data_IF_364595738766
#
_entry.id   IF_364595738766
#
_cell.length_a   1.000
_cell.length_b   1.000
_cell.length_c   1.000
_cell.angle_alpha   90.00
_cell.angle_beta   90.00
_cell.angle_gamma   90.00
#
_symmetry.space_group_name_H-M   'P 1'
#
loop_
_entity.id
_entity.type
_entity.pdbx_description
1 polymer ?
#
# COMPACT_ATOMS: atom_id res chain seq x y z
N UNK A 1 22.20 2.83 33.64
CA UNK A 1 20.77 3.62 32.88
C UNK A 1 20.68 2.40 31.79
N UNK A 2 19.50 1.42 31.70
CA UNK A 2 19.30 0.52 30.88
C UNK A 2 18.42 1.15 29.80
N UNK A 3 18.33 0.98 28.50
CA UNK A 3 18.32 1.20 27.14
C UNK A 3 16.64 0.69 27.18
N UNK A 4 15.49 1.18 26.00
CA UNK A 4 14.35 0.54 26.09
C UNK A 4 14.32 -0.04 24.54
N UNK A 5 14.04 -1.22 25.36
CA UNK A 5 14.12 -2.80 24.35
C UNK A 5 12.40 -2.45 23.73
N UNK A 6 12.97 -2.78 22.00
CA UNK A 6 11.95 -3.32 21.05
C UNK A 6 11.13 -4.20 21.52
N UNK A 7 9.45 -4.22 21.48
CA UNK A 7 8.92 -4.96 22.25
C UNK A 7 7.86 -5.63 21.09
N UNK A 8 8.01 -7.16 20.56
CA UNK A 8 7.53 -8.39 20.28
C UNK A 8 7.48 -9.55 20.98
N UNK A 9 7.22 -10.59 21.61
CA UNK A 9 5.67 -11.08 21.21
C UNK A 9 4.99 -11.60 22.60
N UNK A 10 4.15 -12.40 22.26
CA UNK A 10 3.38 -13.77 23.17
C UNK A 10 3.27 -13.23 24.88
N UNK A 11 1.21 -13.55 24.78
CA UNK A 11 1.15 -13.26 25.68
C UNK A 11 0.41 -15.65 25.99
N UNK A 12 0.68 -15.98 27.30
CA UNK A 12 0.14 -17.38 27.65
C UNK A 12 -0.35 -17.69 29.28
N UNK A 13 -1.84 -18.21 28.87
CA UNK A 13 -2.59 -18.82 30.09
C UNK A 13 -3.34 -18.21 30.84
N UNK A 14 -4.62 -18.02 30.80
CA UNK A 14 -5.22 -18.39 31.18
C UNK A 14 -6.04 -18.56 33.25
N UNK A 15 -6.39 -18.56 34.06
CA UNK A 15 -8.34 -18.65 34.14
C UNK A 15 -8.59 -17.78 35.43
N UNK A 16 -9.94 -16.82 35.19
CA UNK A 16 -11.52 -17.68 36.22
C UNK A 16 -12.67 -16.77 36.08
N UNK A 17 -13.71 -17.29 36.35
CA UNK A 17 -14.97 -17.18 36.09
C UNK A 17 -15.84 -15.79 37.13
N UNK A 18 -16.70 -15.26 36.00
CA UNK A 18 -17.93 -15.05 36.75
C UNK A 18 -19.53 -14.55 36.04
N UNK A 19 -20.51 -15.64 36.27
CA UNK A 19 -21.68 -15.24 35.36
C UNK A 19 -22.46 -14.18 36.06
N UNK A 20 -23.20 -13.30 35.21
CA UNK A 20 -24.56 -12.63 35.12
C UNK A 20 -25.25 -12.71 34.35
N UNK A 21 -26.99 -12.95 34.36
CA UNK A 21 -27.84 -13.29 34.20
C UNK A 21 -28.97 -12.10 33.96
N UNK A 22 -29.49 -12.19 32.53
CA UNK A 22 -31.37 -11.31 32.28
C UNK A 22 -30.59 -9.82 31.97
N UNK A 23 -31.19 -9.08 30.96
CA UNK A 23 -32.67 -9.93 30.42
C UNK A 23 -33.10 -9.36 29.04
N UNK A 24 -34.25 -9.84 28.63
CA UNK A 24 -34.75 -9.86 26.97
C UNK A 24 -35.47 -8.95 26.92
N UNK A 25 -35.93 -7.80 26.26
CA UNK A 25 -36.91 -6.80 26.58
C UNK A 25 -37.08 -6.34 24.68
N UNK A 26 -38.06 -7.12 23.89
CA UNK A 26 -38.86 -7.34 23.42
C UNK A 26 -39.25 -5.63 22.75
N UNK A 27 -38.47 -4.71 21.89
CA UNK A 27 -39.28 -4.01 21.24
C UNK A 27 -40.00 -4.00 19.77
N UNK A 28 -40.44 -3.96 19.53
CA UNK A 28 -41.91 -3.91 18.65
C UNK A 28 -41.44 -3.31 17.36
N UNK A 29 -41.18 -3.95 16.26
CA UNK A 29 -40.73 -3.89 15.01
C UNK A 29 -41.73 -2.17 14.23
N UNK A 30 -41.65 -1.20 14.20
CA UNK A 30 -42.03 -0.01 13.73
C UNK A 30 -41.74 -0.10 12.11
N UNK A 31 -42.40 -0.65 11.18
CA UNK A 31 -41.76 -0.44 9.46
C UNK A 31 -41.50 0.73 9.14
N UNK A 32 -40.29 0.93 8.93
CA UNK A 32 -39.90 2.16 8.62
C UNK A 32 -40.32 2.19 6.72
N UNK A 33 -40.71 2.87 6.17
CA UNK A 33 -40.62 3.38 5.04
C UNK A 33 -39.89 3.60 4.29
N UNK A 34 -39.47 3.01 2.86
CA UNK A 34 -38.46 2.78 2.44
C UNK A 34 -37.42 3.72 2.00
N UNK A 35 -36.77 4.41 2.90
CA UNK A 35 -35.44 5.83 2.63
C UNK A 35 -35.23 5.56 1.22
N UNK A 36 -35.17 6.51 0.26
CA UNK A 36 -34.46 6.57 -0.98
C UNK A 36 -33.19 6.71 -0.76
N UNK A 37 -32.32 5.55 -1.06
CA UNK A 37 -30.87 5.61 -1.08
C UNK A 37 -30.22 6.47 -1.69
N UNK A 38 -29.77 7.70 -1.05
CA UNK A 38 -28.99 8.61 -1.96
C UNK A 38 -27.67 8.02 -1.89
N UNK A 39 -27.04 8.01 -3.13
CA UNK A 39 -25.50 7.37 -2.78
C UNK A 39 -24.70 7.91 -1.37
N UNK A 40 -23.90 7.40 -0.75
CA UNK A 40 -23.53 7.84 0.23
C UNK A 40 -21.93 8.67 -0.34
N UNK A 41 -21.97 9.18 0.49
CA UNK A 41 -20.72 10.44 0.27
C UNK A 41 -19.75 9.82 -0.28
N UNK A 42 -18.57 9.89 -1.02
CA UNK A 42 -17.61 9.29 -1.04
C UNK A 42 -16.65 9.02 -0.11
N UNK A 43 -15.74 7.94 0.42
CA UNK A 43 -15.15 8.02 1.56
C UNK A 43 -14.03 7.83 1.35
N UNK A 44 -13.42 8.06 -0.08
CA UNK A 44 -11.79 7.77 -0.81
C UNK A 44 -11.50 8.91 -1.23
N UNK A 45 -10.47 9.68 -1.65
CA UNK A 45 -10.01 10.93 -2.04
C UNK A 45 -8.41 10.52 -2.96
N UNK A 46 -8.30 10.15 -3.93
CA UNK A 46 -7.28 9.63 -4.61
C UNK A 46 -7.28 11.33 -5.76
N UNK A 47 -5.10 11.29 -5.04
CA UNK A 47 -4.70 12.74 -5.97
C UNK A 47 -3.46 12.08 -6.34
N UNK A 48 -2.49 12.76 -7.32
CA UNK A 48 -1.82 12.47 -7.77
C UNK A 48 -1.21 13.55 -9.06
N UNK A 49 -0.24 13.93 -9.06
CA UNK A 49 0.88 14.94 -9.91
C UNK A 49 1.48 14.19 -10.55
N UNK A 50 1.51 13.97 -11.52
CA UNK A 50 1.86 13.06 -13.04
C UNK A 50 2.36 13.78 -14.15
N UNK A 51 1.73 15.14 -14.49
CA UNK A 51 1.66 15.56 -15.85
C UNK A 51 2.95 16.61 -15.45
N UNK A 52 3.78 17.11 -16.62
CA UNK A 52 4.61 18.23 -16.32
C UNK A 52 3.68 19.73 -15.87
N UNK A 53 2.71 19.89 -16.42
CA UNK A 53 1.89 20.96 -15.78
C UNK A 53 1.83 20.49 -14.28
N UNK A 54 2.01 19.67 -13.58
CA UNK A 54 1.94 19.13 -12.57
C UNK A 54 3.22 19.70 -11.38
N UNK A 55 4.46 19.35 -12.31
CA UNK A 55 5.44 19.73 -11.46
C UNK A 55 5.43 20.91 -12.08
N UNK A 56 5.14 21.81 -12.69
CA UNK A 56 5.51 22.96 -12.71
C UNK A 56 4.70 23.99 -12.04
N UNK A 57 3.51 23.45 -11.65
CA UNK A 57 2.64 24.22 -10.98
C UNK A 57 3.40 24.30 -8.87
N UNK A 58 3.83 22.90 -8.57
CA UNK A 58 4.42 22.79 -7.58
C UNK A 58 5.78 23.89 -7.37
N UNK A 59 6.05 23.77 -5.96
CA UNK A 59 6.73 24.72 -5.34
C UNK A 59 8.46 24.30 -5.85
N UNK A 60 9.43 24.35 -6.68
CA UNK A 60 10.21 24.03 -6.96
C UNK A 60 11.75 24.82 -6.21
N UNK A 61 12.51 23.68 -6.05
CA UNK A 61 14.01 24.50 -5.46
C UNK A 61 15.40 23.75 -5.61
N UNK A 62 15.78 23.86 -7.03
CA UNK A 62 16.65 23.32 -7.25
C UNK A 62 16.15 21.95 -8.52
N UNK A 63 14.89 21.36 -8.61
CA UNK A 63 14.31 20.66 -8.96
C UNK A 63 13.44 21.14 -10.39
N UNK A 64 13.77 20.59 -11.39
CA UNK A 64 13.12 20.94 -12.97
C UNK A 64 11.39 19.90 -12.75
N UNK A 65 10.93 19.76 -13.94
CA UNK A 65 9.74 19.42 -14.85
C UNK A 65 11.08 18.97 -15.74
N UNK A 66 10.43 17.34 -16.13
CA UNK A 66 10.70 17.02 -17.50
C UNK A 66 9.85 16.60 -17.97
N UNK A 67 9.51 17.03 -19.22
CA UNK A 67 8.66 17.10 -20.38
C UNK A 67 9.52 15.73 -21.20
N UNK A 68 8.13 15.00 -21.47
CA UNK A 68 8.16 14.15 -22.72
C UNK A 68 7.13 12.89 -22.51
N UNK A 69 6.74 11.45 -23.43
CA UNK A 69 6.09 10.43 -22.84
C UNK A 69 5.48 10.34 -21.35
N UNK A 70 6.15 10.30 -20.92
CA UNK A 70 6.08 10.30 -19.39
C UNK A 70 7.19 11.59 -18.81
N UNK A 71 6.18 12.60 -18.00
CA UNK A 71 6.82 13.46 -18.18
C UNK A 71 7.25 13.61 -16.61
N UNK A 72 8.13 14.09 -15.67
CA UNK A 72 8.77 13.58 -14.44
C UNK A 72 9.15 15.19 -14.08
N UNK A 73 9.72 14.57 -12.59
CA UNK A 73 10.37 15.65 -11.98
C UNK A 73 12.08 15.30 -11.67
N UNK A 74 12.83 16.04 -11.77
CA UNK A 74 14.22 16.03 -11.44
C UNK A 74 15.24 16.96 -10.89
N UNK A 75 15.97 16.74 -10.47
CA UNK A 75 17.45 17.61 -10.09
C UNK A 75 18.28 18.24 -11.36
N UNK A 76 17.72 19.94 -11.49
CA UNK A 76 18.12 20.81 -12.74
C UNK A 76 19.65 21.09 -11.59
N UNK A 77 19.79 21.70 -9.79
CA UNK A 77 21.08 22.14 -9.29
C UNK A 77 20.89 21.60 -7.89
N UNK A 78 21.69 20.85 -7.27
CA UNK A 78 21.77 20.90 -5.34
C UNK A 78 21.13 22.52 -5.34
N UNK A 79 20.05 22.53 -4.09
CA UNK A 79 20.09 23.59 -3.13
C UNK A 79 21.25 23.77 -2.03
N UNK A 80 21.48 22.51 -2.10
CA UNK A 80 23.39 22.40 -1.00
C UNK A 80 23.33 20.78 -0.85
N UNK A 81 24.17 20.74 0.17
CA UNK A 81 24.65 19.00 0.70
C UNK A 81 23.86 19.36 2.09
N UNK A 82 23.86 18.38 2.32
CA UNK A 82 23.67 17.62 3.69
C UNK A 82 24.31 16.01 3.53
N UNK A 83 24.54 15.84 5.09
CA UNK A 83 24.93 14.77 5.63
C UNK A 83 23.53 13.59 5.51
N UNK A 84 23.80 12.62 5.56
CA UNK A 84 22.05 11.75 6.06
C UNK A 84 23.47 10.72 6.14
N UNK A 85 23.41 10.04 8.01
CA UNK A 85 23.85 8.70 8.64
C UNK A 85 22.32 7.71 8.40
N UNK A 86 22.98 6.65 7.51
CA UNK A 86 21.50 5.60 7.35
C UNK A 86 21.01 5.07 8.94
N UNK A 87 20.43 4.91 9.33
CA UNK A 87 19.79 4.72 11.06
C UNK A 87 20.27 2.61 10.71
N UNK A 88 20.42 2.00 9.78
CA UNK A 88 20.59 0.59 9.43
C UNK A 88 21.46 -0.19 9.52
N UNK A 89 22.71 0.77 8.82
CA UNK A 89 24.11 0.59 8.78
C UNK A 89 25.05 1.70 9.14
N UNK A 90 24.41 2.93 9.81
CA UNK A 90 25.65 3.36 10.59
C UNK A 90 26.18 3.94 9.77
N UNK A 91 26.22 3.94 8.60
CA UNK A 91 27.26 4.81 7.44
C UNK A 91 26.58 6.14 7.16
N UNK A 92 27.39 6.97 7.33
CA UNK A 92 27.54 8.76 6.95
C UNK A 92 27.69 8.95 5.54
N UNK A 93 27.05 9.46 4.81
CA UNK A 93 27.54 9.46 3.24
C UNK A 93 26.75 11.45 2.77
N UNK A 94 27.59 12.26 2.30
CA UNK A 94 27.24 13.38 2.03
C UNK A 94 26.09 13.26 0.49
N UNK A 95 25.38 14.01 0.76
CA UNK A 95 24.17 14.44 -0.37
C UNK A 95 23.73 15.51 -0.93
N UNK A 96 24.60 16.09 -2.04
CA UNK A 96 23.14 16.77 -3.27
C UNK A 96 21.64 16.90 -3.10
N UNK A 97 20.79 17.63 -2.64
CA UNK A 97 19.27 17.54 -2.67
C UNK A 97 19.02 18.73 -3.57
N UNK A 98 17.72 18.63 -3.87
CA UNK A 98 17.24 19.45 -4.62
C UNK A 98 15.11 19.01 -3.73
N UNK A 99 14.59 19.88 -3.55
CA UNK A 99 12.89 19.98 -3.29
C UNK A 99 12.17 20.04 -4.34
N UNK A 100 10.91 19.52 -4.38
CA UNK A 100 10.06 20.20 -4.74
C UNK A 100 8.46 19.68 -3.82
N UNK A 101 7.86 20.74 -3.49
CA UNK A 101 6.73 20.68 -3.06
C UNK A 101 5.11 20.85 -3.44
N UNK A 102 4.31 20.10 -3.76
CA UNK A 102 2.98 20.39 -3.74
C UNK A 102 2.17 21.33 -4.25
N UNK A 103 1.67 21.80 -4.36
CA UNK A 103 0.02 22.52 -4.26
C UNK A 103 -0.66 21.90 -3.27
N UNK A 104 -1.08 22.92 -2.08
CA UNK A 104 -2.28 22.23 -1.42
C UNK A 104 -3.42 21.44 -2.56
N UNK A 105 -3.37 20.40 -2.00
CA UNK A 105 -4.66 19.48 -2.55
C UNK A 105 -5.10 19.84 -0.65
N UNK A 106 -7.06 19.86 -1.44
CA UNK A 106 -7.70 20.18 -0.29
C UNK A 106 -8.79 18.92 -0.48
N UNK A 107 -8.93 17.91 0.11
CA UNK A 107 -9.19 16.60 -0.18
C UNK A 107 -10.76 16.69 -0.33
N UNK A 108 -11.26 16.05 -1.09
CA UNK A 108 -12.71 16.32 -0.75
C UNK A 108 -13.10 14.85 -0.38
N UNK A 109 -12.84 14.60 0.83
CA UNK A 109 -13.28 13.29 1.99
C UNK A 109 -12.19 14.14 2.91
N UNK A 110 -12.76 15.01 3.99
CA UNK A 110 -11.55 15.20 5.07
C UNK A 110 -11.36 13.74 6.24
N UNK A 111 -10.09 13.63 5.89
CA UNK A 111 -9.48 12.36 5.95
C UNK A 111 -9.37 11.82 7.44
N UNK A 112 -9.44 10.61 7.81
CA UNK A 112 -8.70 9.94 9.43
C UNK A 112 -7.33 9.60 9.08
N UNK A 113 -7.36 9.04 7.63
CA UNK A 113 -6.01 8.47 6.93
C UNK A 113 -5.65 9.05 5.45
N UNK A 114 -4.23 9.26 5.66
CA UNK A 114 -3.61 9.62 4.35
C UNK A 114 -2.51 8.31 3.99
N UNK A 115 -2.75 7.78 2.77
CA UNK A 115 -1.10 7.22 2.31
C UNK A 115 -0.37 8.15 1.47
N UNK A 116 0.45 7.94 1.39
CA UNK A 116 1.53 8.97 0.23
C UNK A 116 2.11 7.12 -0.47
N UNK A 117 1.63 7.70 -1.68
CA UNK A 117 2.80 6.73 -2.74
C UNK A 117 3.16 7.29 -3.77
N UNK A 118 4.57 6.87 -4.89
CA UNK A 118 5.30 7.48 -6.09
C UNK A 118 5.61 6.54 -6.60
N UNK A 119 5.94 6.93 -7.57
CA UNK A 119 6.82 6.73 -8.68
C UNK A 119 7.80 7.36 -9.26
N UNK A 120 9.63 6.21 -9.17
CA UNK A 120 10.20 6.57 -9.45
C UNK A 120 11.88 6.17 -9.91
N UNK A 121 12.24 6.39 -10.71
CA UNK A 121 13.62 5.66 -11.19
C UNK A 121 14.61 6.43 -10.14
N UNK A 122 15.51 5.68 -9.65
CA UNK A 122 16.40 6.45 -8.71
C UNK A 122 18.05 5.42 -8.86
N UNK A 123 18.83 5.48 -10.25
CA UNK A 123 20.08 5.21 -10.60
C UNK A 123 20.88 4.96 -9.35
N UNK A 124 21.47 4.29 -9.12
CA UNK A 124 22.44 4.15 -8.29
C UNK A 124 23.45 5.33 -7.77
N UNK A 125 23.34 5.67 -6.86
CA UNK A 125 24.12 6.89 -6.27
C UNK A 125 23.09 8.13 -6.51
N UNK A 126 21.79 7.75 -6.02
CA UNK A 126 20.54 8.44 -6.02
C UNK A 126 19.58 7.87 -4.96
N UNK A 127 18.99 8.78 -4.52
CA UNK A 127 17.54 8.15 -3.60
C UNK A 127 16.57 9.25 -3.27
N UNK A 128 15.57 9.23 -3.24
CA UNK A 128 14.32 10.50 -2.08
C UNK A 128 13.79 10.41 -1.33
N UNK A 129 13.22 11.15 -0.52
CA UNK A 129 12.38 11.12 0.77
C UNK A 129 11.31 11.81 0.29
N UNK A 130 9.92 11.57 0.89
CA UNK A 130 8.52 11.58 0.78
C UNK A 130 8.14 12.29 1.98
N UNK A 131 7.33 13.41 1.94
CA UNK A 131 7.03 13.79 3.29
C UNK A 131 5.38 14.97 2.81
N UNK A 132 4.96 14.56 3.93
CA UNK A 132 3.27 14.77 4.08
C UNK A 132 3.05 15.74 5.23
N UNK A 133 2.72 17.11 5.00
CA UNK A 133 2.23 18.29 5.94
C UNK A 133 0.20 18.37 5.88
N UNK A 134 -0.17 18.28 6.70
CA UNK A 134 -1.76 18.68 6.18
C UNK A 134 -2.20 19.77 7.58
N UNK A 135 -2.81 20.20 7.00
CA UNK A 135 -4.32 20.92 7.57
C UNK A 135 -5.59 20.42 8.38
N UNK A 136 -5.72 20.51 9.41
CA UNK A 136 -6.66 19.71 10.00
C UNK A 136 -8.48 20.49 10.33
N UNK A 137 -9.41 20.12 10.55
CA UNK A 137 -10.70 20.65 10.39
C UNK A 137 -10.72 21.92 11.61
N UNK A 138 -9.68 21.80 12.94
CA UNK A 138 -9.91 22.62 13.50
C UNK A 138 -9.17 23.78 13.54
N UNK A 139 -8.20 23.93 11.91
CA UNK A 139 -7.29 24.65 11.62
C UNK A 139 -5.93 24.65 11.71
N UNK A 140 -5.85 24.16 12.79
CA UNK A 140 -4.27 23.71 13.29
C UNK A 140 -3.78 22.62 11.93
N UNK A 141 -2.34 22.68 11.88
CA UNK A 141 -1.35 22.49 11.20
C UNK A 141 -0.38 21.09 11.57
N UNK A 142 -0.47 19.72 11.09
CA UNK A 142 0.19 18.74 11.41
C UNK A 142 2.18 19.30 10.99
N UNK A 143 2.76 18.46 11.86
CA UNK A 143 4.60 18.60 11.87
C UNK A 143 4.41 17.77 9.94
N UNK A 144 5.86 18.29 9.48
CA UNK A 144 6.06 17.51 8.38
C UNK A 144 6.72 16.14 8.77
N UNK A 145 5.61 14.97 8.35
CA UNK A 145 6.23 13.86 8.38
C UNK A 145 6.55 13.01 7.23
N UNK A 146 7.49 12.31 7.41
CA UNK A 146 8.75 11.26 6.83
C UNK A 146 7.94 10.57 6.20
N UNK A 147 7.36 10.29 4.88
CA UNK A 147 6.77 9.02 4.86
C UNK A 147 7.22 7.93 4.26
N UNK A 148 8.66 8.05 3.96
CA UNK A 148 9.77 6.99 3.19
C UNK A 148 10.68 7.65 2.85
N UNK A 149 11.56 7.31 3.52
CA UNK A 149 13.09 6.99 2.89
C UNK A 149 13.32 6.05 1.62
N UNK A 150 13.44 6.21 0.53
CA UNK A 150 13.10 5.26 -0.84
C UNK A 150 14.44 5.36 -1.64
N UNK A 151 15.20 4.15 -2.08
CA UNK A 151 15.89 4.04 -3.51
C UNK A 151 15.29 2.53 -4.05
N UNK A 152 15.31 2.80 -5.10
CA UNK A 152 14.86 1.12 -6.00
C UNK A 152 15.79 0.17 -5.78
N UNK A 153 17.33 0.72 -5.59
CA UNK A 153 18.11 -0.34 -5.11
C UNK A 153 18.51 -0.27 -3.79
N UNK A 154 19.37 -1.46 -2.79
CA UNK A 154 19.73 -1.32 -1.58
C UNK A 154 21.25 -1.24 -1.26
N UNK A 155 21.49 -0.03 -2.46
CA UNK A 155 23.35 -0.11 -1.91
C UNK A 155 23.66 1.43 -1.66
N UNK A 156 22.75 2.21 -1.94
CA UNK A 156 22.96 3.40 -1.33
C UNK A 156 22.62 4.27 0.02
N UNK A 157 21.11 3.59 0.15
CA UNK A 157 20.75 3.68 1.51
C UNK A 157 19.94 2.52 1.74
N UNK A 158 19.60 2.23 2.96
CA UNK A 158 18.84 0.59 3.44
C UNK A 158 16.94 1.67 3.74
N UNK A 159 16.50 1.86 2.24
CA UNK A 159 15.07 1.67 2.13
C UNK A 159 14.11 1.45 3.26
N UNK A 160 13.57 2.90 4.55
CA UNK A 160 13.33 2.96 5.47
C UNK A 160 12.07 3.45 5.38
N UNK A 161 10.99 3.21 6.46
CA UNK A 161 9.86 4.11 7.26
C UNK A 161 10.45 4.52 8.44
N UNK A 162 9.78 5.43 8.95
CA UNK A 162 10.37 6.54 10.33
C UNK A 162 9.52 6.00 11.41
N UNK A 163 9.46 6.01 12.67
CA UNK A 163 9.03 5.63 13.69
C UNK A 163 9.04 6.77 14.49
N UNK A 164 8.00 6.41 15.40
CA UNK A 164 7.88 7.53 16.18
C UNK A 164 7.61 9.10 16.44
N UNK A 165 6.57 9.31 15.29
CA UNK A 165 6.09 10.11 15.00
C UNK A 165 4.76 10.20 14.90
N UNK A 166 4.60 11.53 15.59
CA UNK A 166 3.35 11.88 16.21
C UNK A 166 3.10 13.58 16.82
N UNK A 167 1.85 14.17 16.67
CA UNK A 167 1.37 15.48 17.18
C UNK A 167 0.70 15.18 18.13
N UNK A 168 0.37 14.24 18.91
CA UNK A 168 -0.44 14.29 20.06
C UNK A 168 -1.89 14.57 19.74
N UNK A 169 -2.42 14.27 17.93
CA UNK A 169 -3.79 14.38 17.28
C UNK A 169 -3.41 13.02 16.30
N UNK A 170 -2.29 13.05 15.90
CA UNK A 170 -2.10 12.33 14.55
C UNK A 170 -0.66 11.24 14.82
N UNK A 171 -0.74 10.06 14.16
CA UNK A 171 0.43 9.88 14.33
C UNK A 171 0.81 8.88 12.72
N UNK A 172 2.10 8.55 12.65
CA UNK A 172 2.55 7.96 11.28
C UNK A 172 2.62 6.40 11.69
N UNK A 173 2.11 5.64 11.11
CA UNK A 173 1.87 4.27 11.03
C UNK A 173 2.82 3.31 10.43
N UNK A 174 4.23 3.23 10.06
CA UNK A 174 4.70 2.79 9.15
C UNK A 174 4.97 3.40 7.88
N UNK A 175 3.55 3.56 6.74
CA UNK A 175 3.25 4.14 5.78
C UNK A 175 1.86 4.88 5.81
N UNK A 176 1.51 4.71 6.84
CA UNK A 176 -0.40 5.59 7.00
C UNK A 176 -0.33 6.60 7.84
N UNK A 177 -0.34 7.72 7.36
CA UNK A 177 -1.09 9.30 8.50
C UNK A 177 -2.38 8.43 8.79
N UNK A 178 -2.52 8.54 10.30
CA UNK A 178 -3.38 8.36 11.39
C UNK A 178 -3.99 9.54 12.14
N UNK A 179 -5.00 9.67 11.57
CA UNK A 179 -5.68 10.41 13.33
C UNK A 179 -5.63 9.62 14.68
N UNK A 180 -5.59 10.32 15.45
CA UNK A 180 -5.43 9.09 16.38
C UNK A 180 -6.97 8.69 17.17
N UNK A 181 -8.11 9.62 17.31
CA UNK A 181 -8.86 9.53 17.89
C UNK A 181 -9.72 10.06 16.64
N UNK A 182 -10.26 8.95 15.74
CA UNK A 182 -11.20 9.57 15.04
C UNK A 182 -12.70 9.73 15.39
N UNK A 183 -12.89 9.21 16.51
CA UNK A 183 -14.26 9.75 17.04
C UNK A 183 -14.50 11.32 17.53
N UNK A 184 -12.87 12.16 17.78
CA UNK A 184 -13.50 13.39 18.39
C UNK A 184 -13.85 14.44 16.82
N UNK A 185 -13.97 13.78 15.78
CA UNK A 185 -14.80 14.24 14.97
C UNK A 185 -13.05 15.35 13.97
N UNK A 186 -12.34 14.86 14.47
CA UNK A 186 -10.70 16.06 13.84
C UNK A 186 -10.87 14.94 12.58
N UNK A 187 -10.23 15.91 11.38
CA UNK A 187 -10.06 15.67 10.30
C UNK A 187 -8.93 15.96 9.62
N UNK A 188 -8.30 15.66 8.72
CA UNK A 188 -7.52 16.19 7.69
C UNK A 188 -7.98 16.56 6.20
N UNK A 189 -8.27 18.10 6.43
CA UNK A 189 -8.87 18.65 5.34
C UNK A 189 -8.07 18.83 4.11
N UNK A 190 -7.18 19.05 4.26
CA UNK A 190 -6.09 19.52 3.14
C UNK A 190 -4.58 18.89 3.54
N UNK A 191 -3.78 18.82 2.38
CA UNK A 191 -2.44 18.15 2.61
C UNK A 191 -1.78 18.71 1.58
N UNK A 192 -0.37 18.80 1.84
CA UNK A 192 0.65 19.01 0.99
C UNK A 192 2.00 17.73 1.00
N UNK A 193 2.53 17.52 -0.29
CA UNK A 193 3.51 16.57 0.04
C UNK A 193 4.41 17.33 -0.94
N UNK A 194 5.71 16.76 0.28
CA UNK A 194 7.26 17.23 -0.13
C UNK A 194 8.08 16.00 -0.71
N UNK A 195 8.71 16.36 -1.86
CA UNK A 195 9.72 15.27 -2.62
C UNK A 195 11.54 15.91 -1.98
N UNK A 196 11.63 15.13 -1.53
CA UNK A 196 13.73 16.06 -1.46
C UNK A 196 14.02 14.91 -2.29
N UNK A 197 14.97 14.87 -3.12
CA UNK A 197 15.95 14.26 -4.37
C UNK A 197 16.93 14.32 -4.24
N UNK A 198 18.02 13.34 -3.76
CA UNK A 198 19.35 12.94 -3.55
C UNK A 198 20.02 12.44 -4.63
N UNK A 199 21.14 13.30 -4.97
CA UNK A 199 22.06 12.51 -5.34
C UNK A 199 23.75 12.24 -4.72
N UNK A 200 24.28 11.92 -5.72
CA UNK A 200 26.09 11.58 -4.78
C UNK A 200 26.84 13.15 -5.36
N UNK A 201 26.96 14.06 -4.50
CA UNK A 201 27.73 15.58 -4.70
C UNK A 201 28.61 15.57 -6.09
N UNK A 202 28.64 16.39 -6.80
CA UNK A 202 29.22 16.85 -7.63
C UNK A 202 29.16 15.61 -8.93
N UNK A 203 27.97 14.56 -9.41
CA UNK A 203 27.39 13.99 -10.36
C UNK A 203 26.50 14.47 -10.96
N UNK A 204 25.91 14.40 -12.09
CA UNK A 204 25.42 14.90 -13.23
C UNK A 204 23.64 13.47 -12.47
N UNK A 205 23.93 12.95 -12.12
CA UNK A 205 22.81 11.73 -11.91
C UNK A 205 21.57 12.85 -11.30
N UNK A 206 20.88 12.06 -11.30
CA UNK A 206 19.60 12.54 -10.81
C UNK A 206 17.76 11.20 -10.71
N UNK A 207 17.72 10.95 -9.33
CA UNK A 207 16.35 10.34 -9.76
C UNK A 207 15.49 10.95 -10.36
N UNK A 208 14.31 10.27 -10.90
CA UNK A 208 13.21 10.84 -11.94
C UNK A 208 12.20 10.41 -10.94
N UNK A 209 11.33 11.46 -10.56
CA UNK A 209 9.71 10.90 -10.26
C UNK A 209 9.11 11.04 -11.25
N UNK A 210 8.30 10.38 -11.70
CA UNK A 210 6.87 10.54 -12.57
C UNK A 210 5.70 10.56 -11.84
N UNK A 211 5.78 9.94 -11.02
CA UNK A 211 3.70 10.47 -9.89
C UNK A 211 4.42 10.31 -8.59
N UNK A 212 3.77 11.31 -8.07
CA UNK A 212 3.53 11.63 -6.38
C UNK A 212 1.99 11.64 -6.20
N UNK A 213 1.74 11.06 -4.88
CA UNK A 213 0.39 11.40 -4.55
C UNK A 213 -0.11 10.52 -3.79
N UNK A 214 -1.96 10.85 -3.14
CA UNK A 214 -2.12 10.49 -1.92
C UNK A 214 -3.19 9.57 -1.85
N UNK A 215 -3.95 8.54 -1.46
CA UNK A 215 -4.77 8.23 -1.28
C UNK A 215 -5.36 9.24 0.55
N UNK A 216 -6.04 9.50 0.57
CA UNK A 216 -7.20 10.20 1.82
C UNK A 216 -8.33 9.57 1.79
N UNK A 217 -8.60 9.24 3.00
CA UNK A 217 -10.07 8.21 3.35
C UNK A 217 -10.49 8.41 4.69
N UNK A 218 -11.69 8.59 4.79
CA UNK A 218 -12.64 8.18 6.29
C UNK A 218 -13.80 7.22 6.56
N UNK A 219 -13.25 6.00 6.33
CA UNK A 219 -13.83 4.86 6.08
C UNK A 219 -14.58 4.88 7.78
N UNK A 220 -16.12 4.38 8.36
CA UNK A 220 -16.07 4.41 9.29
C UNK A 220 -15.76 2.86 9.95
N UNK A 221 -15.40 2.71 11.51
CA UNK A 221 -15.44 1.62 12.03
C UNK A 221 -16.95 0.51 11.70
N UNK A 222 -16.63 -0.58 11.04
CA UNK A 222 -17.39 -1.93 10.33
C UNK A 222 -16.94 -2.74 10.70
N UNK A 223 -17.25 -4.27 10.89
CA UNK A 223 -17.17 -5.58 11.57
C UNK A 223 -17.35 -6.50 10.09
N UNK A 224 -18.51 -6.10 9.32
CA UNK A 224 -19.06 -6.46 8.36
C UNK A 224 -19.57 -5.45 7.63
N UNK A 225 -19.76 -5.90 6.00
CA UNK A 225 -20.21 -4.85 4.64
C UNK A 225 -21.23 -5.97 4.35
N UNK A 226 -22.30 -5.24 3.50
CA UNK A 226 -23.44 -5.73 2.56
C UNK A 226 -22.65 -6.55 1.40
N UNK A 227 -22.85 -7.09 1.10
CA UNK A 227 -22.73 -8.25 -0.53
C UNK A 227 -22.51 -7.30 -1.15
N UNK A 228 -22.24 -7.25 -2.16
CA UNK A 228 -22.24 -6.37 -3.85
C UNK A 228 -22.80 -7.60 -4.40
N UNK A 229 -24.00 -7.32 -5.33
CA UNK A 229 -24.33 -7.79 -6.73
C UNK A 229 -22.70 -8.60 -7.57
N UNK A 230 -22.97 -9.45 -8.05
CA UNK A 230 -22.22 -10.12 -8.81
C UNK A 230 -22.34 -9.17 -10.34
N UNK A 231 -21.13 -9.13 -11.02
CA UNK A 231 -21.73 -8.17 -12.57
C UNK A 231 -20.35 -8.44 -13.83
N UNK A 232 -19.80 -9.50 -13.36
CA UNK A 232 -18.62 -10.28 -14.01
C UNK A 232 -18.35 -11.60 -14.02
N UNK A 233 -18.17 -12.35 -15.05
CA UNK A 233 -17.59 -13.94 -15.26
C UNK A 233 -16.34 -13.48 -16.11
N UNK A 234 -14.94 -13.57 -15.25
CA UNK A 234 -13.56 -13.13 -16.03
C UNK A 234 -12.27 -13.88 -15.44
N UNK A 235 -11.68 -14.20 -16.04
CA UNK A 235 -10.62 -14.66 -15.46
C UNK A 235 -9.20 -14.00 -15.84
N UNK A 236 -8.16 -13.22 -15.62
CA UNK A 236 -6.85 -12.82 -16.19
C UNK A 236 -6.07 -13.76 -15.85
N UNK A 237 -5.08 -14.18 -16.71
CA UNK A 237 -4.20 -14.94 -17.03
C UNK A 237 -2.91 -14.63 -16.15
N UNK A 238 -2.84 -13.93 -15.05
CA UNK A 238 -2.32 -13.79 -13.97
C UNK A 238 -0.93 -14.98 -13.70
N UNK A 239 0.35 -14.81 -13.75
CA UNK A 239 1.02 -16.22 -13.25
C UNK A 239 0.85 -16.08 -11.82
N UNK A 240 1.27 -17.23 -11.07
CA UNK A 240 1.20 -18.15 -10.25
C UNK A 240 2.44 -18.29 -9.50
N UNK A 241 2.62 -17.24 -8.11
CA UNK A 241 3.70 -17.64 -7.35
C UNK A 241 3.44 -18.15 -6.23
N UNK A 242 3.77 -19.05 -5.38
CA UNK A 242 3.80 -19.26 -3.81
C UNK A 242 5.03 -18.42 -3.07
N UNK A 243 4.52 -18.11 -2.08
CA UNK A 243 5.27 -17.66 -1.35
C UNK A 243 5.98 -18.87 -0.09
N UNK A 244 5.41 -19.83 -0.07
CA UNK A 244 5.84 -21.11 0.72
C UNK A 244 7.08 -21.81 0.03
N UNK A 245 7.09 -21.71 -0.95
CA UNK A 245 8.48 -22.15 -1.77
C UNK A 245 9.78 -22.02 -1.49
N UNK A 246 9.49 -20.50 -1.16
CA UNK A 246 10.78 -19.87 -0.04
C UNK A 246 10.82 -19.83 1.20
N UNK A 247 10.54 -21.02 1.97
CA UNK A 247 9.98 -20.54 3.66
C UNK A 247 11.43 -20.86 3.82
N UNK A 248 12.05 -19.87 4.57
CA UNK A 248 13.54 -20.00 4.81
C UNK A 248 15.14 -19.65 4.20
N UNK A 249 14.38 -19.21 2.90
CA UNK A 249 15.37 -18.64 1.88
C UNK A 249 15.20 -17.44 1.90
N UNK A 250 16.58 -16.84 2.24
CA UNK A 250 16.80 -15.40 2.92
C UNK A 250 16.46 -14.79 3.87
N UNK A 251 16.81 -15.67 5.14
CA UNK A 251 15.93 -15.24 6.64
C UNK A 251 16.10 -13.50 7.01
N UNK A 252 16.94 -12.74 6.10
CA UNK A 252 17.67 -11.57 6.73
C UNK A 252 16.51 -10.78 5.88
N UNK A 253 15.31 -11.12 5.01
CA UNK A 253 13.80 -10.39 4.67
C UNK A 253 13.17 -10.92 5.12
N UNK A 254 12.90 -11.00 6.69
CA UNK A 254 11.99 -11.31 7.16
C UNK A 254 11.47 -12.61 7.59
N UNK A 255 12.40 -13.68 7.68
CA UNK A 255 12.47 -14.85 7.95
C UNK A 255 12.56 -15.51 6.21
N UNK A 256 12.30 -14.95 5.12
CA UNK A 256 11.94 -15.56 4.13
C UNK A 256 10.50 -15.95 3.52
N UNK A 257 10.09 -16.76 2.92
CA UNK A 257 8.83 -17.04 2.06
C UNK A 257 7.45 -16.67 3.19
N UNK A 258 7.99 -17.40 4.46
CA UNK A 258 6.78 -17.11 5.40
C UNK A 258 6.01 -15.96 5.24
N UNK A 259 6.59 -14.67 5.49
CA UNK A 259 5.70 -13.61 4.96
C UNK A 259 6.08 -12.53 4.13
N UNK A 260 5.91 -12.91 2.83
CA UNK A 260 6.27 -12.53 1.37
C UNK A 260 4.99 -12.33 0.94
N UNK A 261 4.18 -12.17 0.74
CA UNK A 261 2.73 -12.56 0.45
C UNK A 261 2.68 -10.95 -0.63
N UNK A 262 3.12 -9.72 -0.28
CA UNK A 262 3.30 -8.58 -0.56
C UNK A 262 3.92 -8.71 -1.79
N UNK A 263 5.44 -8.83 -1.85
CA UNK A 263 6.37 -8.96 -2.83
C UNK A 263 5.69 -10.09 -3.73
N UNK A 264 5.71 -11.26 -3.48
CA UNK A 264 4.91 -12.25 -4.67
C UNK A 264 3.99 -12.11 -5.05
N UNK A 265 2.92 -11.34 -4.76
CA UNK A 265 1.46 -10.66 -5.23
C UNK A 265 1.86 -9.56 -6.20
N UNK A 266 3.01 -8.79 -5.64
CA UNK A 266 3.71 -7.73 -6.78
C UNK A 266 4.10 -8.41 -7.90
N UNK A 267 5.30 -9.35 -7.74
CA UNK A 267 5.60 -9.92 -8.62
C UNK A 267 4.86 -10.37 -9.88
N UNK A 268 3.75 -11.61 -9.24
CA UNK A 268 2.77 -11.64 -9.91
C UNK A 268 2.41 -10.48 -11.13
N UNK A 269 1.86 -9.35 -10.72
CA UNK A 269 1.04 -8.81 -11.77
C UNK A 269 2.21 -7.63 -12.77
N UNK A 270 3.28 -7.92 -12.22
CA UNK A 270 4.06 -7.38 -12.61
C UNK A 270 5.05 -7.96 -13.98
N UNK A 271 4.79 -9.04 -13.92
CA UNK A 271 4.68 -10.50 -14.49
C UNK A 271 3.50 -10.44 -15.71
N UNK A 272 2.28 -10.33 -15.27
CA UNK A 272 1.38 -10.48 -16.19
C UNK A 272 1.28 -9.09 -17.21
N UNK A 273 2.24 -8.18 -16.86
CA UNK A 273 2.42 -6.90 -17.76
C UNK A 273 3.42 -7.30 -18.53
N UNK A 274 4.19 -8.46 -18.27
CA UNK A 274 5.24 -9.00 -19.54
C UNK A 274 6.68 -8.18 -19.14
N UNK A 275 6.24 -7.88 -17.68
CA UNK A 275 8.12 -7.02 -17.03
C UNK A 275 8.19 -8.38 -16.09
N UNK A 276 9.50 -8.50 -16.39
CA UNK A 276 10.57 -9.10 -15.37
C UNK A 276 12.19 -8.42 -15.30
N UNK A 277 12.27 -9.02 -13.74
CA UNK A 277 14.35 -8.91 -13.64
C UNK A 277 14.71 -8.93 -14.78
N UNK A 278 15.80 -8.66 -14.86
CA UNK A 278 16.77 -8.86 -16.34
C UNK A 278 17.82 -10.31 -15.52
N UNK A 279 18.41 -10.89 -15.88
CA UNK A 279 19.28 -12.18 -15.51
C UNK A 279 20.66 -11.34 -14.85
N UNK A 280 21.06 -10.34 -14.95
CA UNK A 280 21.69 -9.47 -14.21
C UNK A 280 21.42 -9.05 -12.50
N UNK A 281 19.68 -8.45 -12.89
CA UNK A 281 19.01 -8.51 -11.19
C UNK A 281 19.14 -9.80 -10.55
N UNK A 282 18.78 -10.77 -11.65
CA UNK A 282 19.20 -11.77 -10.31
C UNK A 282 20.11 -12.53 -10.57
N UNK A 283 21.04 -11.95 -10.66
CA UNK A 283 22.80 -12.58 -10.52
C UNK A 283 22.81 -12.80 -8.94
N UNK A 284 22.49 -12.37 -7.94
CA UNK A 284 22.35 -12.21 -6.41
C UNK A 284 21.60 -13.64 -6.22
N UNK A 285 20.94 -13.69 -6.83
CA UNK A 285 20.30 -14.93 -6.53
C UNK A 285 20.64 -16.23 -6.14
N UNK A 286 20.83 -17.42 -5.42
CA UNK A 286 21.44 -18.75 -5.56
C UNK A 286 21.07 -19.19 -6.66
N UNK A 287 22.01 -19.73 -7.37
CA UNK A 287 21.70 -20.65 -8.40
C UNK A 287 20.66 -22.34 -7.84
N UNK A 288 19.33 -22.36 -8.73
CA UNK A 288 18.64 -23.51 -8.35
C UNK A 288 17.19 -22.77 -7.57
N UNK A 289 17.21 -21.93 -7.16
CA UNK A 289 15.87 -21.27 -6.46
C UNK A 289 15.22 -21.32 -7.48
N UNK A 290 14.11 -21.55 -7.10
CA UNK A 290 12.31 -21.64 -8.22
C UNK A 290 12.75 -19.89 -7.64
N UNK A 291 11.89 -19.18 -8.77
CA UNK A 291 10.82 -18.08 -9.04
C UNK A 291 11.70 -17.36 -8.05
N UNK A 292 13.12 -16.83 -8.78
CA UNK A 292 14.00 -16.18 -8.37
C UNK A 292 13.71 -14.71 -8.54
N UNK A 293 12.22 -14.17 -9.10
CA UNK A 293 12.06 -13.18 -9.14
C UNK A 293 11.21 -12.89 -7.56
N UNK A 294 10.62 -13.49 -7.10
CA UNK A 294 9.97 -13.05 -6.21
C UNK A 294 11.08 -13.07 -4.63
N UNK A 295 12.29 -13.66 -4.61
CA UNK A 295 13.61 -13.25 -3.89
C UNK A 295 13.82 -11.79 -4.37
N UNK A 296 14.21 -11.54 -5.57
CA UNK A 296 14.40 -10.29 -6.01
C UNK A 296 13.19 -9.54 -5.48
N UNK A 297 11.62 -9.65 -5.38
CA UNK A 297 11.11 -8.76 -5.01
C UNK A 297 11.35 -8.58 -3.43
N UNK A 298 11.26 -9.13 -2.69
CA UNK A 298 11.40 -9.59 -1.26
C UNK A 298 12.77 -8.09 -1.04
N UNK A 299 13.80 -8.41 -1.64
CA UNK A 299 15.08 -7.57 -1.39
C UNK A 299 14.67 -6.18 -1.62
N UNK A 300 14.19 -6.03 -2.76
CA UNK A 300 13.98 -4.73 -3.31
C UNK A 300 12.44 -4.10 -2.60
N UNK A 301 11.66 -4.51 -1.60
CA UNK A 301 10.72 -4.18 -1.44
C UNK A 301 10.86 -4.24 0.13
N UNK A 302 11.53 -5.17 0.83
CA UNK A 302 12.01 -4.82 2.42
C UNK A 302 12.13 -3.87 2.58
N UNK A 303 11.27 -3.03 3.97
CA UNK A 303 11.73 -1.71 4.45
C UNK A 303 12.49 -2.63 5.77
N UNK A 304 13.61 -1.76 6.43
CA UNK A 304 14.54 -1.68 7.36
C UNK A 304 14.29 -1.64 8.82
N UNK A 305 13.26 -0.41 8.73
CA UNK A 305 12.59 -0.06 10.10
C UNK A 305 11.27 -1.02 10.42
N UNK A 306 10.70 -1.31 9.31
CA UNK A 306 9.43 -2.01 9.68
C UNK A 306 9.64 -3.60 9.92
N UNK A 307 11.71 -3.64 9.36
CA UNK A 307 11.68 -5.82 9.26
C UNK A 307 10.77 -6.40 8.47
N UNK A 308 10.05 -5.45 7.17
CA UNK A 308 9.56 -6.32 6.65
C UNK A 308 9.20 -6.34 4.85
N UNK A 309 8.15 -7.21 4.64
CA UNK A 309 8.11 -6.43 3.08
C UNK A 309 6.65 -6.15 2.76
N UNK A 310 6.01 -5.47 3.80
CA UNK A 310 4.41 -5.36 3.90
C UNK A 310 4.46 -3.78 3.96
N UNK A 311 5.20 -2.99 3.24
CA UNK A 311 5.24 -1.53 3.48
C UNK A 311 4.33 -1.16 2.01
N UNK A 312 3.41 -0.92 2.03
CA UNK A 312 2.62 -0.90 0.74
C UNK A 312 2.76 0.06 -0.19
N UNK A 313 3.59 1.28 -0.20
CA UNK A 313 4.10 2.36 -0.82
C UNK A 313 5.60 1.96 -1.47
N UNK A 314 6.27 1.09 -0.84
CA UNK A 314 7.45 0.64 -1.03
C UNK A 314 7.15 -0.55 -2.20
N UNK A 315 5.99 -1.48 -1.82
CA UNK A 315 5.30 -2.67 -3.37
C UNK A 315 5.34 -1.74 -4.37
N UNK A 316 4.38 -0.76 -4.45
CA UNK A 316 3.95 0.15 -5.08
C UNK A 316 5.16 0.75 -5.77
N UNK A 317 6.25 1.48 -5.36
CA UNK A 317 7.29 2.16 -5.74
C UNK A 317 8.16 0.85 -6.25
N UNK A 318 8.66 -0.05 -6.12
CA UNK A 318 8.89 -1.24 -6.15
C UNK A 318 8.64 -1.55 -7.66
N UNK A 319 7.31 -1.62 -8.05
CA UNK A 319 6.43 -2.09 -9.15
C UNK A 319 6.82 -0.99 -10.03
N UNK A 320 6.79 -0.11 -9.96
CA UNK A 320 6.91 1.41 -10.82
C UNK A 320 8.24 1.12 -11.58
N UNK A 321 9.31 0.91 -11.12
CA UNK A 321 10.84 0.71 -11.47
C UNK A 321 10.77 -0.08 -12.67
N UNK A 322 10.24 -1.09 -12.96
CA UNK A 322 9.34 -1.36 -14.22
C UNK A 322 9.09 -0.42 -15.58
N UNK A 323 9.89 -0.98 -16.51
CA UNK A 323 9.46 -0.50 -17.82
C UNK A 323 8.35 0.15 -18.22
N UNK A 324 7.46 1.47 -18.40
CA UNK A 324 6.17 1.90 -19.07
C UNK A 324 5.33 1.08 -17.44
N UNK A 325 5.92 0.85 -16.54
CA UNK A 325 4.67 0.54 -14.96
C UNK A 325 4.61 1.88 -14.14
N UNK A 326 2.82 2.11 -14.08
CA UNK A 326 2.60 3.41 -13.46
C UNK A 326 1.43 1.97 -11.82
N UNK A 327 1.52 2.86 -10.67
CA UNK A 327 1.42 2.38 -9.68
C UNK A 327 0.53 3.28 -8.71
N UNK A 328 -0.32 2.84 -7.96
CA UNK A 328 -1.33 3.38 -6.78
C UNK A 328 -1.52 2.34 -5.22
N UNK A 329 -1.19 2.85 -4.10
CA UNK A 329 -2.16 2.25 -3.28
C UNK A 329 -3.29 2.92 -3.10
N UNK A 330 -4.30 2.04 -2.93
CA UNK A 330 -5.69 3.21 -2.52
C UNK A 330 -6.38 2.44 -2.07
N UNK A 331 -8.01 2.69 -1.71
CA UNK A 331 -9.25 2.18 -1.24
C UNK A 331 -9.93 1.75 -2.25
N UNK A 332 -10.82 0.58 -2.31
CA UNK A 332 -11.72 0.97 -2.73
C UNK A 332 -12.68 -0.10 -1.92
N UNK A 333 -14.22 0.68 -2.67
CA UNK A 333 -15.49 0.07 -1.24
C UNK A 333 -16.28 -0.43 -1.56
N UNK A 334 -16.45 -1.71 -2.65
CA UNK A 334 -16.85 -3.00 -3.26
C UNK A 334 -16.27 -4.22 -4.39
N UNK A 335 -16.45 -4.90 -4.02
CA UNK A 335 -15.85 -6.10 -5.38
C UNK A 335 -16.76 -5.40 -6.66
N UNK A 336 -17.56 -4.94 -6.85
CA UNK A 336 -17.71 -4.14 -8.18
C UNK A 336 -17.11 -3.39 -8.69
N UNK A 337 -16.22 -2.34 -7.74
CA UNK A 337 -15.31 -1.67 -7.91
C UNK A 337 -14.32 -2.69 -8.66
N UNK A 338 -13.55 -3.77 -7.55
CA UNK A 338 -12.42 -4.46 -8.84
C UNK A 338 -13.19 -5.25 -10.13
N UNK A 339 -14.39 -5.66 -10.13
CA UNK A 339 -14.77 -6.21 -11.40
C UNK A 339 -15.06 -4.98 -12.58
N UNK A 340 -14.83 -3.57 -12.62
CA UNK A 340 -14.68 -2.48 -12.87
C UNK A 340 -13.14 -2.65 -13.82
N UNK A 341 -12.21 -2.70 -12.64
CA UNK A 341 -10.72 -3.13 -13.16
C UNK A 341 -10.45 -4.01 -13.64
N UNK A 342 -10.92 -5.55 -13.18
CA UNK A 342 -10.61 -6.65 -13.90
C UNK A 342 -11.71 -6.72 -15.05
N UNK A 343 -12.18 -6.49 -15.42
CA UNK A 343 -13.44 -6.22 -17.30
C UNK A 343 -12.08 -4.94 -17.88
N UNK A 344 -11.30 -3.84 -17.40
CA UNK A 344 -10.27 -3.66 -17.82
C UNK A 344 -8.75 -4.27 -18.11
N UNK A 345 -9.19 -5.89 -17.55
CA UNK A 345 -7.95 -6.05 -17.62
C UNK A 345 -6.74 -5.60 -16.83
N UNK A 346 -7.24 -5.27 -15.89
CA UNK A 346 -6.85 -4.79 -14.10
C UNK A 346 -6.62 -5.83 -13.29
N UNK A 347 -5.52 -6.42 -12.87
CA UNK A 347 -5.74 -7.06 -11.81
C UNK A 347 -5.76 -6.06 -10.13
N UNK A 348 -5.69 -6.78 -8.96
CA UNK A 348 -5.99 -5.84 -8.22
C UNK A 348 -5.49 -6.79 -6.81
N UNK A 349 -4.20 -6.04 -6.49
CA UNK A 349 -3.49 -6.86 -4.84
C UNK A 349 -4.83 -6.81 -3.70
N UNK A 350 -5.22 -7.24 -3.04
CA UNK A 350 -6.13 -6.92 -1.27
C UNK A 350 -5.29 -7.30 -0.60
N UNK A 351 -5.47 -6.18 0.38
CA UNK A 351 -5.40 -6.67 1.73
C UNK A 351 -6.13 -7.75 2.80
N UNK A 352 -5.63 -8.47 3.28
CA UNK A 352 -6.83 -9.26 3.86
C UNK A 352 -6.07 -9.11 5.41
N UNK A 353 -7.31 -9.40 6.44
CA UNK A 353 -7.16 -10.04 7.33
C UNK A 353 -8.20 -11.12 8.40
N UNK A 354 -8.04 -12.21 8.59
CA UNK A 354 -9.19 -12.84 9.13
C UNK A 354 -8.68 -14.09 9.99
N UNK A 355 -9.38 -14.84 10.28
CA UNK A 355 -9.64 -16.11 11.54
C UNK A 355 -9.64 -16.94 10.16
N UNK A 356 -9.20 -18.35 10.50
CA UNK A 356 -9.01 -19.43 9.48
C UNK A 356 -10.41 -19.53 9.56
N UNK A 357 -12.11 -19.68 10.30
CA UNK A 357 -12.78 -19.66 10.09
C UNK A 357 -13.83 -18.98 9.12
N UNK A 358 -13.57 -17.50 9.00
CA UNK A 358 -13.80 -16.47 8.17
C UNK A 358 -13.98 -16.28 6.44
N UNK A 359 -12.73 -17.50 6.23
CA UNK A 359 -12.88 -17.59 4.73
C UNK A 359 -12.19 -18.76 4.39
N UNK A 360 -13.80 -19.66 3.62
CA UNK A 360 -13.65 -21.08 3.69
C UNK A 360 -12.61 -21.05 2.39
N UNK A 361 -11.52 -22.91 2.59
CA UNK A 361 -11.30 -22.49 1.80
C UNK A 361 -9.71 -22.70 1.89
N UNK A 362 -9.18 -21.21 2.68
CA UNK A 362 -8.23 -20.99 3.00
C UNK A 362 -7.54 -21.90 3.76
N UNK A 363 -7.72 -22.52 4.57
CA UNK A 363 -7.04 -23.26 5.55
C UNK A 363 -5.95 -22.84 6.39
N UNK A 364 -5.86 -21.74 6.67
CA UNK A 364 -5.28 -20.95 7.47
C UNK A 364 -5.55 -19.64 8.04
N UNK A 365 -5.30 -18.72 8.89
CA UNK A 365 -5.87 -17.58 9.24
C UNK A 365 -4.39 -16.02 9.26
N UNK A 366 -4.81 -14.96 9.26
CA UNK A 366 -3.66 -13.99 9.33
C UNK A 366 -4.05 -12.71 9.87
N UNK A 367 -3.41 -12.29 10.49
CA UNK A 367 -3.33 -10.71 11.33
C UNK A 367 -3.22 -9.40 10.03
N UNK A 368 -2.67 -10.33 8.60
CA UNK A 368 -2.13 -9.36 7.38
C UNK A 368 -1.89 -9.93 6.17
N UNK A 369 -2.48 -10.35 5.36
CA UNK A 369 -2.32 -10.61 3.79
C UNK A 369 -2.55 -10.58 2.89
N UNK A 370 -1.79 -10.37 1.73
CA UNK A 370 -2.14 -9.47 0.84
C UNK A 370 -1.81 -10.88 -0.49
N UNK A 371 -3.36 -11.04 -1.14
CA UNK A 371 -3.97 -11.97 -2.46
C UNK A 371 -4.22 -10.59 -3.30
N UNK A 372 -4.21 -11.58 -4.66
CA UNK A 372 -4.21 -11.23 -6.10
C UNK A 372 -5.75 -11.16 -6.39
N UNK A 373 -6.59 -10.16 -6.67
CA UNK A 373 -7.90 -10.53 -7.60
C UNK A 373 -7.93 -10.81 -8.71
N UNK A 374 -8.21 -12.06 -9.26
CA UNK A 374 -7.88 -12.23 -10.75
C UNK A 374 -8.76 -12.23 -11.62
N UNK A 375 -9.93 -12.76 -11.32
CA UNK A 375 -11.23 -12.36 -11.38
C UNK A 375 -12.74 -12.99 -10.75
N UNK A 376 -13.30 -13.41 -11.32
CA UNK A 376 -14.84 -14.04 -10.41
C UNK A 376 -15.52 -14.80 -11.31
N UNK A 377 -16.11 -16.00 -10.85
CA UNK A 377 -16.33 -17.12 -11.73
C UNK A 377 -18.10 -17.16 -12.05
N UNK A 378 -18.89 -17.79 -12.85
CA UNK A 378 -20.37 -17.55 -13.01
C UNK A 378 -21.25 -17.25 -11.71
N UNK A 379 -20.86 -17.76 -11.13
CA UNK A 379 -21.98 -17.46 -9.41
C UNK A 379 -21.00 -16.32 -8.45
N UNK A 380 -20.34 -15.56 -9.19
CA UNK A 380 -19.44 -14.36 -8.98
C UNK A 380 -18.56 -14.18 -8.24
N UNK A 381 -17.96 -15.69 -7.37
CA UNK A 381 -17.21 -15.64 -6.44
C UNK A 381 -15.60 -15.29 -6.91
N UNK A 382 -14.75 -14.90 -5.96
CA UNK A 382 -13.94 -14.56 -6.33
C UNK A 382 -12.70 -15.36 -7.03
N UNK A 383 -12.11 -15.18 -7.84
CA UNK A 383 -10.77 -16.11 -8.19
C UNK A 383 -9.82 -14.61 -7.76
N UNK A 384 -9.01 -15.68 -7.04
CA UNK A 384 -7.91 -15.14 -6.44
C UNK A 384 -6.43 -15.95 -6.75
N UNK A 385 -5.27 -15.18 -6.76
CA UNK A 385 -4.46 -15.74 -6.35
C UNK A 385 -3.20 -15.81 -5.12
N UNK A 386 -3.56 -16.89 -4.35
CA UNK A 386 -3.09 -16.56 -3.04
C UNK A 386 -2.08 -17.30 -2.89
N UNK A 387 -0.37 -15.92 -2.47
CA UNK A 387 0.64 -17.04 -2.48
C UNK A 387 1.26 -17.73 -1.13
N UNK A 388 -0.23 -17.47 -0.24
CA UNK A 388 0.40 -18.45 0.56
C UNK A 388 -0.14 -20.18 0.75
N UNK A 389 0.17 -20.78 -0.80
CA UNK A 389 -0.16 -22.05 -0.89
C UNK A 389 1.19 -22.80 -1.28
N UNK A 390 0.83 -24.17 -1.01
CA UNK A 390 2.33 -24.89 -0.66
C UNK A 390 2.96 -25.43 -2.15
N UNK A 391 2.72 -24.86 -3.12
CA UNK A 391 3.63 -24.80 -4.52
C UNK A 391 2.19 -23.46 -5.62
N UNK A 392 3.40 -23.30 -6.83
CA UNK A 392 2.92 -22.91 -7.85
C UNK A 392 1.31 -23.38 -8.01
N UNK A 393 1.03 -24.16 -8.12
CA UNK A 393 -0.22 -24.89 -8.80
C UNK A 393 -1.47 -24.85 -8.27
N UNK A 394 -1.37 -24.53 -6.73
CA UNK A 394 -1.86 -24.62 -5.48
C UNK A 394 -2.47 -23.41 -5.66
N UNK A 395 -1.68 -22.00 -5.50
CA UNK A 395 -1.44 -20.55 -5.78
C UNK A 395 -3.05 -20.13 -6.03
N UNK A 396 -4.02 -21.03 -7.21
CA UNK A 396 -4.94 -20.49 -7.83
C UNK A 396 -6.17 -20.84 -6.81
N UNK A 397 -6.99 -20.18 -6.34
CA UNK A 397 -8.21 -20.21 -5.57
C UNK A 397 -9.75 -19.32 -6.10
N UNK A 398 -10.67 -20.30 -5.42
CA UNK A 398 -12.13 -19.59 -5.41
C UNK A 398 -12.61 -19.34 -4.11
N UNK A 399 -12.66 -18.33 -3.70
CA UNK A 399 -13.40 -17.76 -2.28
C UNK A 399 -15.45 -17.53 -2.78
N UNK A 400 -15.74 -17.49 -1.60
CA UNK A 400 -16.96 -16.88 -1.89
C UNK A 400 -17.16 -15.50 -1.38
N UNK A 401 -18.13 -14.49 -2.16
CA UNK A 401 -18.01 -13.01 -2.33
C UNK A 401 -18.16 -12.66 -1.24
N UNK A 402 -18.85 -13.15 -0.55
CA UNK A 402 -19.06 -12.31 0.70
C UNK A 402 -18.45 -12.15 1.66
N UNK A 403 -17.92 -13.32 1.97
CA UNK A 403 -16.35 -13.72 3.37
C UNK A 403 -15.33 -13.04 2.62
N UNK A 404 -15.10 -13.16 1.09
CA UNK A 404 -13.77 -12.12 0.84
C UNK A 404 -13.98 -10.82 1.13
N UNK A 405 -15.28 -10.04 0.54
CA UNK A 405 -15.15 -8.64 0.92
C UNK A 405 -15.79 -8.18 1.92
N UNK A 406 -16.32 -8.76 2.94
CA UNK A 406 -16.20 -8.77 4.78
C UNK A 406 -14.34 -8.74 5.21
N UNK A 407 -13.94 -9.77 4.71
CA UNK A 407 -12.12 -9.71 5.55
C UNK A 407 -11.64 -8.24 4.82
N UNK A 408 -11.87 -8.19 3.71
CA UNK A 408 -11.51 -7.33 2.88
C UNK A 408 -11.67 -5.70 3.13
N UNK A 409 -13.36 -5.57 3.40
CA UNK A 409 -13.39 -3.89 3.59
C UNK A 409 -13.41 -3.49 4.90
N UNK A 410 -13.86 -5.02 5.73
CA UNK A 410 -13.92 -4.18 7.48
C UNK A 410 -12.92 -3.44 8.08
N UNK A 411 -13.13 -2.76 8.91
CA UNK A 411 -12.36 -1.64 9.34
C UNK A 411 -12.06 -2.07 10.47
N UNK A 412 -12.77 -2.95 11.35
CA UNK A 412 -12.40 -3.45 12.75
C UNK A 412 -12.81 -4.95 12.81
N UNK A 413 -12.01 -6.56 13.40
CA UNK A 413 -12.21 -7.37 13.32
C UNK A 413 -12.21 -7.91 14.85
N UNK A 414 -12.29 -9.37 15.16
CA UNK A 414 -12.27 -9.83 16.02
C UNK A 414 -10.77 -10.77 15.82
N UNK A 415 -9.54 -10.45 16.98
CA UNK A 415 -8.84 -11.99 17.17
C UNK A 415 -9.62 -13.15 17.75
N UNK A 416 -9.13 -13.83 17.90
CA UNK A 416 -8.97 -15.31 18.60
C UNK A 416 -9.29 -14.85 19.91
N UNK A 417 -9.31 -14.20 20.56
CA UNK A 417 -9.20 -13.71 21.70
C UNK A 417 -10.30 -13.23 21.64
N UNK A 418 -11.27 -12.87 20.87
CA UNK A 418 -12.03 -11.64 21.09
C UNK A 418 -12.06 -10.08 21.14
N UNK A 419 -10.44 -9.72 21.18
CA UNK A 419 -10.17 -8.16 21.24
C UNK A 419 -10.56 -7.90 19.45
N UNK A 420 -11.11 -6.58 19.82
CA UNK A 420 -10.72 -5.56 18.65
C UNK A 420 -9.80 -4.97 17.65
N UNK A 421 -9.47 -5.77 16.70
CA UNK A 421 -7.88 -5.38 15.67
C UNK A 421 -8.84 -4.73 14.46
N UNK A 422 -7.82 -4.10 14.45
CA UNK A 422 -7.75 -3.06 12.84
C UNK A 422 -7.98 -3.90 11.92
N UNK A 423 -8.99 -3.88 10.80
CA UNK A 423 -9.37 -4.37 9.07
C UNK A 423 -8.24 -3.74 8.18
N UNK A 424 -8.48 -4.14 7.00
CA UNK A 424 -7.75 -3.44 6.04
C UNK A 424 -8.43 -2.62 5.26
N UNK A 425 -9.78 -2.64 5.46
CA UNK A 425 -10.48 -1.25 5.33
C UNK A 425 -10.63 -1.24 3.46
N UNK A 426 -10.68 -1.61 2.56
CA UNK A 426 -10.38 -1.93 1.21
C UNK A 426 -9.18 -1.51 1.03
N UNK A 427 -7.84 -1.62 1.69
CA UNK A 427 -6.65 -0.86 0.81
C UNK A 427 -6.51 -2.12 -0.10
N UNK A 428 -6.22 -1.66 -1.43
CA UNK A 428 -5.37 -2.54 -1.93
C UNK A 428 -3.96 -1.69 -3.20
N UNK A 429 -3.89 -2.38 -4.00
CA UNK A 429 -2.67 -2.17 -5.02
C UNK A 429 -3.13 -2.44 -6.48
N UNK A 430 -3.11 -1.07 -7.10
CA UNK A 430 -3.40 -1.16 -8.57
C UNK A 430 -1.97 -0.96 -9.12
N UNK A 431 -1.73 -1.39 -9.98
CA UNK A 431 -0.59 -1.41 -11.19
C UNK A 431 -1.16 -1.81 -12.38
N UNK A 432 -0.68 -1.18 -13.39
CA UNK A 432 -1.25 -1.08 -15.04
C UNK A 432 0.07 -0.40 -15.42
N UNK A 433 -0.18 -0.38 -16.92
CA UNK A 433 1.24 0.22 -17.94
C UNK A 433 1.19 1.81 -17.84
N UNK A 434 2.01 2.66 -17.75
CA UNK A 434 2.05 4.35 -18.09
C UNK A 434 1.26 4.42 -18.99
N UNK A 435 1.04 3.97 -19.85
CA UNK A 435 -0.04 4.37 -21.17
C UNK A 435 -1.05 3.39 -21.24
N UNK A 436 -2.33 3.76 -20.33
CA UNK A 436 -3.39 2.74 -20.36
C UNK A 436 -4.43 2.71 -21.51
N UNK A 437 -4.97 1.71 -21.80
CA UNK A 437 -5.73 1.61 -22.75
C UNK A 437 -7.08 2.49 -22.52
N UNK A 438 -8.04 3.45 -23.53
CA UNK A 438 -8.99 3.75 -23.16
C UNK A 438 -9.82 3.12 -22.30
N UNK A 439 -10.11 2.35 -21.99
CA UNK A 439 -11.02 1.22 -21.64
C UNK A 439 -10.36 0.98 -20.19
N UNK A 440 -8.85 0.96 -20.04
CA UNK A 440 -8.09 1.08 -18.84
C UNK A 440 -8.13 2.42 -18.09
N UNK A 441 -8.11 2.97 -18.75
CA UNK A 441 -7.78 4.98 -18.97
C UNK A 441 -9.24 5.35 -17.75
N UNK A 442 -10.65 4.93 -18.35
CA UNK A 442 -12.10 4.95 -17.64
C UNK A 442 -11.78 4.46 -16.62
N UNK A 443 -11.70 2.72 -16.44
CA UNK A 443 -11.45 2.41 -15.22
C UNK A 443 -11.00 3.02 -14.23
N UNK A 444 -9.44 3.05 -14.27
CA UNK A 444 -8.84 4.07 -13.58
C UNK A 444 -9.11 5.45 -12.57
N UNK A 445 -9.53 5.74 -14.17
CA UNK A 445 -10.64 7.40 -13.46
C UNK A 445 -11.72 7.00 -12.59
N UNK A 446 -11.75 6.18 -12.85
CA UNK A 446 -13.48 6.40 -11.96
C UNK A 446 -12.79 6.24 -10.62
N UNK A 447 -11.65 5.80 -10.43
CA UNK A 447 -11.52 5.57 -8.61
C UNK A 447 -10.06 6.97 -8.42
N UNK A 448 -9.71 8.24 -9.82
CA UNK A 448 -9.43 9.15 -9.38
C UNK A 448 -7.77 8.84 -9.80
N UNK A 449 -7.53 7.23 -10.28
CA UNK A 449 -5.67 7.25 -10.33
C UNK A 449 -5.46 7.50 -11.63
N UNK A 450 -5.71 8.58 -12.44
CA UNK A 450 -5.36 8.71 -13.92
C UNK A 450 -6.23 9.77 -13.99
#
# INVERSE_FOLDING_TARGET
>A
MPSPTSRRTVLAAAIAAAAGAGALSSAASASAAPRRDWPAPPSVDNHAWTTYTDWRFGRAAGTRAVAGRRAGLAIAHPLGRTDYTDPHTGTTAAWEYATWTSPVHRSTVPATEVIASWNADTPAGTWLQIELRGRYSDGTETPWYVMGRWAAGDGDIRRTSVDDQSDGKSSVWTDTFSVDDAASGLRLVSYRLRLTLYRTPGTRLTPTVWRVGAMASDIPDRFTVPASTPGLVRELAVPRYSQNVHVGQYPEYDNGGEAWCSPTSSQMIIEYWGRKPSAADLAWVEPGIQDPSVCHAARFTYDNQYEGCGNWPFNAAYAATYRDMSSAVTRLGSLKDVETLVRAGIPVITSQSFLKEELTGAGYGTSGHLMTVIGFTADGDVIANDPASPDDDAVRHVYKRHEWETIWLRTKRYDANGNVKSGTGGVCYVYWPAHPSPAQRWALRSFGLV
#
